data_IF_173151804510
#
_entry.id   IF_173151804510
#
_cell.length_a   1.000
_cell.length_b   1.000
_cell.length_c   1.000
_cell.angle_alpha   90.00
_cell.angle_beta   90.00
_cell.angle_gamma   90.00
#
_symmetry.space_group_name_H-M   'P 1'
#
loop_
_entity.id
_entity.type
_entity.pdbx_description
1 polymer ?
#
# COMPACT_ATOMS: atom_id res chain seq x y z
N UNK A 1 -17.44 -5.31 51.08
CA UNK A 1 -17.57 -5.56 50.13
C UNK A 1 -17.67 -5.10 49.17
N UNK A 2 -16.94 -4.27 48.17
CA UNK A 2 -17.20 -3.52 47.04
C UNK A 2 -17.13 -4.56 45.94
N UNK A 3 -18.34 -4.72 44.91
CA UNK A 3 -18.01 -5.76 43.82
C UNK A 3 -17.83 -4.62 42.70
N UNK A 4 -16.25 -5.10 42.01
CA UNK A 4 -15.63 -4.39 41.28
C UNK A 4 -16.08 -5.03 39.92
N UNK A 5 -16.95 -4.11 39.70
CA UNK A 5 -17.69 -4.27 38.23
C UNK A 5 -16.55 -4.17 37.09
N UNK A 6 -15.87 -5.42 36.94
CA UNK A 6 -14.85 -5.65 35.99
C UNK A 6 -15.51 -6.02 34.55
N UNK A 7 -15.98 -5.07 34.11
CA UNK A 7 -16.28 -4.91 32.55
C UNK A 7 -15.02 -5.72 31.89
N UNK A 8 -15.41 -6.95 31.23
CA UNK A 8 -14.33 -7.71 30.78
C UNK A 8 -14.35 -6.59 29.34
N UNK A 9 -12.73 -6.59 28.89
CA UNK A 9 -11.96 -6.10 27.60
C UNK A 9 -13.31 -6.01 26.81
N UNK A 10 -14.16 -5.29 26.11
CA UNK A 10 -15.32 -5.78 25.00
C UNK A 10 -14.26 -6.74 23.85
N UNK A 11 -14.39 -7.79 23.74
CA UNK A 11 -13.43 -8.37 22.73
C UNK A 11 -13.73 -8.07 21.27
N UNK A 12 -12.01 -7.71 20.47
CA UNK A 12 -11.89 -7.02 19.78
C UNK A 12 -12.86 -6.70 18.60
N UNK A 13 -12.66 -5.29 18.32
CA UNK A 13 -13.40 -5.31 16.80
C UNK A 13 -12.62 -6.09 15.85
N UNK A 14 -13.41 -7.23 15.24
CA UNK A 14 -13.08 -7.80 14.54
C UNK A 14 -12.18 -7.30 12.98
N UNK A 15 -10.90 -7.49 13.28
CA UNK A 15 -10.11 -7.06 12.30
C UNK A 15 -10.97 -7.46 10.88
N UNK A 16 -11.42 -6.36 9.91
CA UNK A 16 -12.11 -6.97 8.85
C UNK A 16 -11.77 -7.78 8.28
N UNK A 17 -12.30 -9.28 8.39
CA UNK A 17 -12.08 -10.25 7.94
C UNK A 17 -11.80 -10.06 6.08
N UNK A 18 -10.65 -10.30 6.08
CA UNK A 18 -10.16 -10.16 4.33
C UNK A 18 -11.05 -11.00 3.56
N UNK A 19 -11.72 -10.10 2.84
CA UNK A 19 -12.55 -10.72 2.12
C UNK A 19 -12.09 -12.21 1.41
N UNK A 20 -13.14 -13.64 1.77
CA UNK A 20 -13.09 -14.79 1.82
C UNK A 20 -12.64 -15.11 0.01
N UNK A 21 -10.93 -14.92 -0.19
CA UNK A 21 -10.75 -15.26 -1.49
C UNK A 21 -11.52 -16.57 -1.97
N UNK A 22 -12.52 -16.67 -3.39
CA UNK A 22 -13.23 -17.47 -3.68
C UNK A 22 -12.13 -18.62 -3.97
N UNK A 23 -12.80 -19.77 -3.30
CA UNK A 23 -11.90 -20.71 -3.18
C UNK A 23 -11.65 -21.84 -4.38
N UNK A 24 -12.36 -21.54 -5.44
CA UNK A 24 -12.78 -22.60 -6.55
C UNK A 24 -11.40 -22.13 -7.49
N UNK A 25 -11.41 -21.15 -8.01
CA UNK A 25 -11.08 -20.69 -9.49
C UNK A 25 -9.19 -21.09 -9.41
N UNK A 26 -8.50 -20.96 -8.66
CA UNK A 26 -6.87 -21.24 -7.94
C UNK A 26 -6.56 -22.39 -8.20
N UNK A 27 -6.85 -23.27 -8.34
CA UNK A 27 -6.08 -24.82 -8.32
C UNK A 27 -5.35 -24.67 -9.00
N UNK A 28 -5.40 -24.16 -10.21
CA UNK A 28 -3.89 -24.05 -11.05
C UNK A 28 -2.78 -23.67 -10.36
N UNK A 29 -3.28 -21.87 -10.04
CA UNK A 29 -2.23 -21.18 -9.77
C UNK A 29 -1.30 -22.11 -7.93
N UNK A 30 -2.34 -22.89 -7.43
CA UNK A 30 -1.86 -23.38 -6.13
C UNK A 30 -0.84 -24.50 -5.93
N UNK A 31 -1.39 -25.10 -7.46
CA UNK A 31 -0.56 -26.37 -7.60
C UNK A 31 1.69 -25.71 -8.18
N UNK A 32 1.18 -24.37 -9.31
CA UNK A 32 2.33 -24.47 -9.60
C UNK A 32 2.57 -23.25 -9.72
N UNK A 33 2.22 -21.93 -8.61
CA UNK A 33 3.05 -21.02 -8.53
C UNK A 33 3.30 -20.99 -7.13
N UNK A 34 4.17 -19.83 -6.43
CA UNK A 34 5.02 -19.94 -4.88
C UNK A 34 4.17 -18.49 -4.14
N UNK A 35 4.11 -18.82 -3.18
CA UNK A 35 3.91 -17.60 -2.00
C UNK A 35 2.70 -17.67 -2.10
N UNK A 36 1.61 -17.80 -2.39
CA UNK A 36 0.15 -18.09 -2.79
C UNK A 36 -0.68 -18.06 -1.48
N UNK A 37 0.09 -18.73 -0.45
CA UNK A 37 -0.39 -19.05 1.06
C UNK A 37 0.35 -18.07 2.18
N UNK A 38 1.43 -17.45 1.54
CA UNK A 38 1.99 -16.36 2.39
C UNK A 38 2.16 -15.32 2.56
N UNK A 39 1.80 -14.49 3.76
CA UNK A 39 1.59 -12.98 3.86
C UNK A 39 3.09 -12.38 3.07
N UNK A 40 2.40 -11.68 2.42
CA UNK A 40 3.99 -10.45 1.39
C UNK A 40 3.80 -9.30 2.33
N UNK A 41 4.86 -9.38 2.64
CA UNK A 41 5.17 -8.45 4.00
C UNK A 41 6.16 -7.40 3.23
N UNK A 42 6.62 -8.42 1.94
CA UNK A 42 7.88 -6.97 1.15
C UNK A 42 7.21 -6.63 0.00
N UNK A 43 7.75 -5.96 -0.51
CA UNK A 43 7.66 -5.49 -1.68
C UNK A 43 8.37 -6.68 -2.95
N UNK A 44 9.36 -7.12 -2.67
CA UNK A 44 10.61 -8.07 -3.44
C UNK A 44 9.25 -9.53 -3.14
N UNK A 45 8.91 -9.56 -1.81
CA UNK A 45 7.61 -10.98 -1.89
C UNK A 45 6.55 -10.44 -2.87
N UNK A 46 6.11 -9.46 -2.42
CA UNK A 46 5.32 -9.31 -3.42
C UNK A 46 5.47 -9.48 -5.37
N UNK A 47 6.28 -8.80 -5.79
CA UNK A 47 7.15 -8.69 -6.77
C UNK A 47 7.37 -10.35 -7.34
N UNK A 48 7.87 -11.05 -6.65
CA UNK A 48 8.39 -12.51 -6.96
C UNK A 48 6.82 -13.21 -6.89
N UNK A 49 5.73 -13.40 -6.23
CA UNK A 49 4.96 -13.79 -5.79
C UNK A 49 3.84 -13.72 -7.70
N UNK A 50 3.96 -12.22 -7.64
CA UNK A 50 3.45 -11.69 -9.24
C UNK A 50 3.66 -12.35 -10.10
N UNK A 51 5.71 -12.42 -10.15
CA UNK A 51 6.09 -13.02 -11.59
C UNK A 51 5.52 -14.81 -11.80
N UNK A 52 5.57 -15.20 -10.42
CA UNK A 52 5.48 -17.03 -10.46
C UNK A 52 3.99 -17.07 -11.20
N UNK A 53 2.72 -15.99 -10.40
CA UNK A 53 1.42 -16.39 -11.02
C UNK A 53 1.66 -15.84 -12.61
N UNK A 54 2.24 -15.11 -12.92
CA UNK A 54 2.25 -14.43 -14.21
C UNK A 54 2.87 -15.68 -15.14
N UNK A 55 3.71 -16.53 -14.54
CA UNK A 55 4.75 -17.19 -15.45
C UNK A 55 3.98 -18.63 -15.36
N UNK A 56 2.92 -18.66 -14.32
CA UNK A 56 2.12 -20.07 -14.26
C UNK A 56 0.95 -20.11 -15.16
N UNK A 57 0.63 -18.61 -15.43
CA UNK A 57 -0.42 -18.58 -16.58
C UNK A 57 0.20 -19.17 -18.32
N UNK A 58 1.55 -18.26 -18.14
CA UNK A 58 2.24 -18.54 -19.22
C UNK A 58 2.40 -19.95 -19.52
N UNK A 59 2.98 -20.99 -18.21
CA UNK A 59 2.76 -22.07 -18.22
C UNK A 59 1.68 -22.89 -19.12
N UNK A 60 0.64 -22.43 -18.77
CA UNK A 60 -0.69 -23.33 -19.13
C UNK A 60 -1.00 -22.80 -20.72
N UNK A 61 -1.13 -21.79 -21.06
CA UNK A 61 -1.10 -21.59 -22.21
C UNK A 61 -0.23 -22.62 -23.18
N UNK A 62 0.88 -22.65 -22.46
CA UNK A 62 2.09 -23.63 -23.31
C UNK A 62 1.97 -24.98 -23.50
N UNK A 63 0.95 -25.38 -22.26
CA UNK A 63 0.53 -26.46 -22.28
C UNK A 63 -0.79 -26.86 -23.47
N UNK A 64 -1.95 -25.78 -23.74
CA UNK A 64 -2.76 -26.11 -24.41
C UNK A 64 -1.89 -25.51 -25.95
N UNK A 65 -0.87 -25.20 -25.80
CA UNK A 65 0.08 -25.06 -27.12
C UNK A 65 0.35 -26.38 -27.74
N UNK A 66 0.95 -26.81 -27.09
CA UNK A 66 1.70 -28.57 -26.85
C UNK A 66 0.63 -28.90 -26.84
N UNK A 67 -0.52 -29.76 -26.37
CA UNK A 67 -1.75 -30.50 -26.96
C UNK A 67 -1.99 -30.12 -28.17
N UNK A 68 -2.10 -28.97 -28.58
CA UNK A 68 -2.19 -28.55 -30.41
C UNK A 68 -1.86 -29.24 -31.18
N UNK A 69 -0.46 -29.77 -30.60
CA UNK A 69 0.76 -30.43 -31.28
C UNK A 69 0.59 -31.50 -31.41
N UNK A 70 0.14 -32.62 -30.74
CA UNK A 70 -0.18 -33.99 -30.40
C UNK A 70 -0.30 -34.57 -32.08
N UNK A 71 -1.51 -33.94 -32.59
CA UNK A 71 -1.58 -34.71 -34.04
C UNK A 71 -0.44 -34.67 -34.75
N UNK A 72 0.82 -33.74 -34.99
CA UNK A 72 2.05 -33.46 -35.77
C UNK A 72 3.00 -34.69 -35.13
N UNK A 73 3.02 -35.29 -34.28
CA UNK A 73 3.30 -36.27 -33.57
C UNK A 73 3.37 -37.56 -34.50
N UNK A 74 1.98 -37.41 -34.56
CA UNK A 74 1.68 -38.84 -35.31
C UNK A 74 2.03 -38.70 -36.98
N UNK A 75 2.22 -37.60 -37.35
CA UNK A 75 3.00 -37.97 -38.79
C UNK A 75 4.33 -37.63 -38.59
N UNK A 76 5.03 -37.20 -37.35
CA UNK A 76 6.45 -37.47 -38.09
C UNK A 76 7.35 -37.85 -36.81
N UNK A 77 8.03 -38.76 -36.62
CA UNK A 77 9.28 -39.04 -35.36
C UNK A 77 9.71 -38.08 -34.97
N UNK A 78 10.51 -37.04 -35.42
CA UNK A 78 10.77 -35.78 -35.09
C UNK A 78 10.32 -35.15 -34.60
N UNK A 79 9.07 -34.52 -35.06
CA UNK A 79 7.71 -33.73 -33.91
C UNK A 79 7.82 -34.73 -32.93
N UNK A 80 7.80 -36.08 -33.00
CA UNK A 80 7.12 -36.62 -31.14
C UNK A 80 8.21 -36.09 -30.49
N UNK A 81 10.03 -36.92 -30.86
CA UNK A 81 10.42 -36.03 -29.80
C UNK A 81 10.51 -34.70 -29.25
N UNK A 82 10.47 -33.67 -30.43
CA UNK A 82 10.43 -32.46 -29.98
C UNK A 82 9.54 -32.44 -28.82
N UNK A 83 8.11 -33.08 -29.10
CA UNK A 83 6.62 -33.08 -28.27
C UNK A 83 7.07 -33.66 -26.54
N UNK A 84 7.73 -34.68 -26.80
CA UNK A 84 8.71 -34.82 -25.54
C UNK A 84 9.65 -34.25 -25.03
N UNK A 85 10.36 -33.48 -25.45
CA UNK A 85 11.42 -32.70 -25.03
C UNK A 85 10.86 -31.43 -24.49
N UNK A 86 9.97 -30.89 -25.09
CA UNK A 86 9.18 -29.64 -24.39
C UNK A 86 8.48 -30.04 -23.22
N UNK A 87 7.70 -30.98 -23.55
CA UNK A 87 6.68 -31.97 -21.92
C UNK A 87 7.41 -31.79 -21.06
N UNK A 88 8.78 -32.44 -21.25
CA UNK A 88 10.13 -33.07 -19.64
C UNK A 88 10.26 -31.12 -19.54
N UNK A 89 10.38 -30.26 -20.23
CA UNK A 89 11.30 -29.15 -19.97
C UNK A 89 10.02 -28.26 -19.51
N UNK A 90 8.66 -28.37 -19.48
CA UNK A 90 7.50 -27.85 -18.99
C UNK A 90 7.63 -28.15 -17.55
N UNK A 91 7.86 -29.18 -17.78
CA UNK A 91 7.83 -29.78 -16.43
C UNK A 91 8.46 -29.46 -15.14
N UNK A 92 9.70 -29.19 -15.53
CA UNK A 92 10.71 -28.68 -14.91
C UNK A 92 10.41 -27.75 -14.64
N UNK A 93 10.06 -26.53 -15.85
CA UNK A 93 9.72 -25.23 -15.27
C UNK A 93 8.48 -24.85 -14.40
N UNK A 94 7.37 -25.82 -14.62
CA UNK A 94 6.55 -25.65 -13.12
C UNK A 94 7.12 -26.32 -11.80
N UNK A 95 8.28 -27.32 -11.99
CA UNK A 95 8.77 -27.08 -10.34
C UNK A 95 9.39 -26.27 -10.03
N UNK A 96 10.34 -25.69 -11.39
CA UNK A 96 11.05 -24.36 -10.98
C UNK A 96 10.38 -23.25 -9.99
N UNK A 97 9.26 -22.83 -10.89
CA UNK A 97 8.17 -21.69 -10.90
C UNK A 97 7.54 -21.82 -9.02
N UNK A 98 7.15 -23.51 -9.23
CA UNK A 98 6.69 -23.60 -7.83
C UNK A 98 7.51 -23.71 -6.63
N UNK A 99 8.78 -24.25 -6.85
CA UNK A 99 10.10 -23.75 -5.89
C UNK A 99 10.33 -22.04 -5.81
N UNK A 100 9.60 -21.12 -6.07
CA UNK A 100 9.93 -20.02 -6.46
C UNK A 100 11.19 -19.60 -7.22
N UNK A 101 11.88 -20.08 -7.85
CA UNK A 101 13.19 -20.27 -8.75
C UNK A 101 12.12 -19.80 -9.92
N UNK A 102 11.54 -18.32 -9.88
CA UNK A 102 10.96 -17.70 -10.93
C UNK A 102 11.67 -17.56 -12.15
N UNK A 103 12.77 -16.72 -11.74
CA UNK A 103 13.72 -16.64 -12.41
C UNK A 103 14.69 -17.38 -13.53
N UNK A 104 15.01 -18.77 -12.90
CA UNK A 104 15.21 -19.57 -13.93
C UNK A 104 14.93 -20.46 -14.41
N UNK A 105 13.27 -20.60 -13.77
CA UNK A 105 12.06 -21.22 -14.95
C UNK A 105 12.20 -20.20 -16.25
N UNK A 106 12.01 -19.07 -16.20
CA UNK A 106 11.99 -18.11 -17.02
C UNK A 106 12.79 -17.67 -17.76
N UNK A 107 14.26 -17.95 -17.45
CA UNK A 107 15.26 -17.92 -18.48
C UNK A 107 15.04 -19.13 -19.06
N UNK A 108 14.78 -20.79 -18.45
CA UNK A 108 14.71 -21.83 -19.25
C UNK A 108 13.78 -22.03 -20.71
N UNK A 109 12.27 -21.32 -20.26
CA UNK A 109 11.18 -20.42 -20.91
C UNK A 109 11.87 -20.10 -22.30
N UNK A 110 12.64 -19.06 -22.10
CA UNK A 110 13.26 -17.93 -22.76
C UNK A 110 14.08 -19.20 -23.80
N UNK A 111 14.91 -19.75 -23.19
CA UNK A 111 15.71 -20.49 -24.30
C UNK A 111 14.71 -21.85 -25.15
N UNK A 112 14.68 -22.31 -24.09
CA UNK A 112 13.60 -23.21 -24.80
C UNK A 112 12.68 -22.55 -25.89
N UNK A 113 12.29 -21.63 -25.94
CA UNK A 113 11.30 -20.32 -27.05
C UNK A 113 12.59 -20.26 -28.57
N UNK A 114 13.66 -19.84 -27.99
CA UNK A 114 14.84 -20.03 -29.00
C UNK A 114 15.24 -20.94 -29.51
N UNK A 115 15.36 -21.98 -28.40
CA UNK A 115 15.56 -23.36 -29.36
C UNK A 115 14.69 -24.03 -30.14
N UNK A 116 13.36 -23.71 -30.27
CA UNK A 116 12.29 -24.52 -30.90
C UNK A 116 11.99 -23.56 -31.86
N UNK A 117 12.18 -22.65 -32.17
CA UNK A 117 12.13 -21.52 -33.44
C UNK A 117 13.55 -21.53 -34.12
N UNK A 118 14.74 -21.89 -33.75
CA UNK A 118 15.99 -22.12 -34.17
C UNK A 118 15.67 -23.72 -34.90
N UNK A 119 15.37 -24.47 -33.93
CA UNK A 119 15.04 -26.34 -34.40
C UNK A 119 14.18 -26.25 -35.58
N UNK A 120 13.02 -25.81 -35.41
CA UNK A 120 12.33 -25.78 -36.85
C UNK A 120 13.35 -25.49 -37.98
N UNK A 121 14.07 -24.38 -37.90
CA UNK A 121 14.69 -23.77 -39.55
C UNK A 121 16.13 -24.92 -39.46
N UNK A 122 16.85 -25.33 -38.53
CA UNK A 122 17.91 -25.97 -38.24
C UNK A 122 17.35 -27.73 -38.99
N UNK A 123 16.53 -27.59 -38.84
CA UNK A 123 15.73 -29.86 -38.74
C UNK A 123 15.03 -29.33 -40.32
N UNK A 124 15.18 -28.77 -41.46
CA UNK A 124 14.62 -28.57 -42.51
C UNK A 124 15.24 -29.93 -42.95
N UNK A 125 14.84 -30.50 -44.02
CA UNK A 125 14.93 -31.59 -44.69
C UNK A 125 16.28 -32.06 -45.35
N UNK A 126 16.82 -30.75 -45.81
CA UNK A 126 18.00 -30.86 -46.52
C UNK A 126 18.90 -30.22 -45.39
N UNK A 127 18.71 -29.70 -44.41
CA UNK A 127 19.73 -28.86 -44.11
C UNK A 127 20.21 -27.64 -44.27
N UNK A 128 19.10 -27.10 -45.25
CA UNK A 128 19.62 -25.55 -45.82
C UNK A 128 18.67 -25.30 -45.49
N UNK A 129 18.50 -23.32 -44.96
CA UNK A 129 17.41 -22.02 -44.89
C UNK A 129 17.29 -22.42 -46.16
N UNK A 130 15.46 -22.39 -46.24
CA UNK A 130 14.34 -22.17 -47.12
C UNK A 130 14.13 -20.83 -46.90
N UNK A 131 13.74 -20.18 -48.27
CA UNK A 131 12.84 -18.59 -47.87
C UNK A 131 11.83 -18.54 -47.28
N UNK A 132 10.53 -19.51 -46.96
CA UNK A 132 10.10 -19.89 -46.36
C UNK A 132 10.28 -20.44 -44.92
N UNK A 133 11.10 -20.56 -44.51
CA UNK A 133 11.80 -20.01 -42.80
C UNK A 133 11.81 -18.93 -42.49
N UNK A 134 12.16 -17.86 -43.11
CA UNK A 134 12.50 -16.87 -42.63
C UNK A 134 11.48 -15.95 -41.72
N UNK A 135 10.43 -15.96 -41.97
CA UNK A 135 9.11 -15.50 -40.72
C UNK A 135 9.01 -16.09 -39.72
N UNK A 136 10.02 -17.40 -39.63
CA UNK A 136 9.89 -18.09 -37.97
C UNK A 136 10.92 -17.42 -37.23
N UNK A 137 11.82 -16.27 -37.91
CA UNK A 137 12.65 -15.90 -36.91
C UNK A 137 11.88 -15.10 -36.01
N UNK A 138 10.92 -13.93 -37.00
CA UNK A 138 9.75 -13.27 -36.68
C UNK A 138 9.58 -13.55 -34.47
N UNK A 139 9.21 -15.08 -34.56
CA UNK A 139 8.66 -16.15 -33.69
C UNK A 139 9.74 -15.67 -32.68
N UNK A 140 10.75 -15.24 -32.83
CA UNK A 140 11.97 -15.02 -31.82
C UNK A 140 11.43 -14.22 -30.39
N UNK A 141 10.39 -12.75 -31.51
CA UNK A 141 9.94 -11.95 -30.70
C UNK A 141 9.00 -12.43 -29.53
N UNK A 142 8.68 -13.27 -29.64
CA UNK A 142 8.19 -14.03 -28.48
C UNK A 142 8.60 -14.11 -26.93
N UNK A 143 10.18 -15.33 -27.84
CA UNK A 143 11.08 -15.17 -26.55
C UNK A 143 11.47 -13.47 -25.80
N UNK A 144 11.56 -12.30 -26.35
CA UNK A 144 11.52 -11.32 -26.00
C UNK A 144 10.35 -10.86 -24.84
N UNK A 145 9.42 -10.92 -25.38
CA UNK A 145 7.83 -10.41 -24.83
C UNK A 145 7.97 -11.49 -23.31
N UNK A 146 8.56 -12.43 -23.71
CA UNK A 146 8.43 -13.39 -22.45
C UNK A 146 9.10 -12.81 -21.47
N UNK A 147 10.55 -12.59 -21.96
CA UNK A 147 11.88 -12.65 -21.13
C UNK A 147 11.07 -11.25 -20.07
N UNK A 148 10.69 -10.38 -21.04
CA UNK A 148 10.42 -8.94 -20.15
C UNK A 148 9.14 -9.06 -19.20
N UNK A 149 8.73 -10.15 -19.29
CA UNK A 149 7.25 -10.08 -18.38
C UNK A 149 7.59 -11.29 -17.42
N UNK A 150 8.96 -12.01 -17.22
CA UNK A 150 8.85 -12.92 -16.32
C UNK A 150 10.77 -12.23 -15.25
N UNK A 151 11.39 -11.86 -16.25
CA UNK A 151 13.09 -11.58 -16.16
C UNK A 151 12.90 -10.29 -15.54
N UNK A 152 13.92 -9.96 -14.96
CA UNK A 152 14.71 -8.31 -15.07
C UNK A 152 14.08 -7.26 -16.51
N UNK A 153 13.56 -5.95 -16.12
CA UNK A 153 13.15 -5.38 -17.18
C UNK A 153 14.30 -5.18 -18.16
N UNK A 154 15.47 -5.27 -17.83
CA UNK A 154 16.79 -5.05 -19.08
C UNK A 154 16.94 -6.57 -20.04
N UNK A 155 16.09 -7.34 -19.54
CA UNK A 155 16.26 -8.99 -19.87
C UNK A 155 16.17 -8.66 -21.39
N UNK A 156 14.85 -7.92 -21.43
CA UNK A 156 14.35 -7.82 -23.01
C UNK A 156 15.46 -7.59 -23.82
N UNK A 157 16.08 -6.58 -23.84
CA UNK A 157 17.62 -5.73 -24.52
C UNK A 157 18.51 -7.32 -24.72
N UNK A 158 18.95 -8.01 -22.98
CA UNK A 158 20.13 -8.85 -23.55
C UNK A 158 19.33 -10.27 -24.58
N UNK A 159 18.07 -10.44 -24.73
CA UNK A 159 17.28 -11.41 -25.31
C UNK A 159 16.96 -10.68 -26.40
N UNK A 160 16.75 -10.23 -27.21
CA UNK A 160 16.69 -9.36 -28.64
C UNK A 160 17.99 -9.42 -28.95
N UNK A 161 19.08 -8.67 -28.34
CA UNK A 161 20.66 -8.88 -29.19
C UNK A 161 21.14 -10.59 -29.14
N UNK A 162 21.16 -11.19 -28.33
CA UNK A 162 21.05 -12.80 -28.49
C UNK A 162 20.44 -13.42 -29.72
N UNK A 163 18.99 -12.76 -29.95
CA UNK A 163 18.06 -13.61 -31.03
C UNK A 163 18.78 -12.69 -32.33
N UNK A 164 19.15 -11.61 -32.40
CA UNK A 164 19.85 -11.00 -33.73
C UNK A 164 21.39 -11.55 -33.75
N UNK A 165 22.11 -11.79 -32.88
CA UNK A 165 22.97 -12.77 -32.97
C UNK A 165 22.85 -13.99 -33.80
N UNK A 166 21.75 -14.58 -33.08
CA UNK A 166 21.31 -16.09 -33.51
C UNK A 166 21.39 -15.79 -34.69
N UNK A 167 20.15 -14.97 -35.38
CA UNK A 167 19.59 -15.09 -36.85
C UNK A 167 20.73 -14.60 -37.83
N UNK A 168 21.75 -13.40 -37.44
CA UNK A 168 22.91 -13.75 -38.05
C UNK A 168 23.90 -15.03 -38.32
N UNK A 169 24.00 -15.69 -37.47
CA UNK A 169 24.86 -17.00 -36.98
C UNK A 169 24.25 -17.60 -37.91
N UNK A 170 22.93 -17.75 -37.55
CA UNK A 170 22.19 -19.16 -37.98
C UNK A 170 22.34 -18.84 -40.11
N UNK A 171 22.24 -17.65 -40.34
CA UNK A 171 22.09 -17.45 -41.92
C UNK A 171 23.81 -16.96 -42.42
N UNK A 172 24.66 -17.27 -41.46
CA UNK A 172 25.94 -17.00 -42.13
C UNK A 172 26.90 -18.67 -42.38
N UNK A 173 26.02 -18.83 -41.35
CA UNK A 173 27.07 -20.70 -40.74
C UNK A 173 26.05 -21.80 -41.86
N UNK A 174 24.87 -21.33 -41.92
CA UNK A 174 24.19 -22.25 -42.74
C UNK A 174 23.64 -22.72 -44.05
N UNK A 175 24.02 -23.39 -45.03
CA UNK A 175 23.92 -23.75 -46.50
C UNK A 175 22.37 -22.94 -46.60
N UNK A 176 22.61 -22.47 -47.64
CA UNK A 176 21.43 -21.35 -48.78
C UNK A 176 20.58 -22.68 -49.46
N UNK A 177 19.75 -22.39 -49.87
CA UNK A 177 18.55 -23.10 -50.61
C UNK A 177 18.94 -21.88 -52.01
N UNK A 178 18.58 -22.48 -53.23
CA UNK A 178 18.50 -21.92 -54.01
C UNK A 178 17.54 -20.43 -54.22
N UNK A 179 16.54 -20.64 -53.48
CA UNK A 179 15.54 -19.93 -53.67
C UNK A 179 15.75 -18.42 -52.90
N UNK A 180 16.73 -19.12 -51.59
CA UNK A 180 17.42 -17.65 -50.70
C UNK A 180 18.35 -17.63 -51.29
N UNK A 181 19.24 -18.06 -52.12
CA UNK A 181 20.28 -17.28 -52.76
C UNK A 181 20.11 -16.60 -54.01
N UNK A 182 18.95 -16.48 -54.64
CA UNK A 182 18.16 -15.11 -55.25
C UNK A 182 17.79 -14.65 -54.92
N UNK A 183 16.74 -14.49 -53.61
CA UNK A 183 16.54 -13.55 -53.14
C UNK A 183 17.54 -12.37 -52.57
N UNK A 184 18.49 -13.15 -51.80
CA UNK A 184 19.92 -12.66 -51.19
C UNK A 184 20.33 -11.84 -52.31
N UNK A 185 20.77 -12.47 -53.98
CA UNK A 185 21.31 -11.68 -54.67
C UNK A 185 20.26 -10.50 -55.26
N UNK A 186 18.72 -10.86 -55.04
CA UNK A 186 18.22 -9.54 -55.47
C UNK A 186 18.15 -8.72 -54.36
N UNK A 187 18.01 -8.39 -53.40
CA UNK A 187 17.29 -7.56 -52.22
C UNK A 187 18.82 -7.47 -51.07
N UNK A 188 19.71 -8.17 -51.14
CA UNK A 188 21.09 -8.16 -50.34
C UNK A 188 20.49 -8.78 -48.97
N UNK A 189 21.51 -9.07 -48.29
CA UNK A 189 21.39 -9.54 -47.17
C UNK A 189 20.87 -9.10 -45.50
N UNK A 190 21.31 -7.61 -45.92
CA UNK A 190 20.82 -6.70 -44.71
C UNK A 190 19.28 -6.46 -45.14
N UNK A 191 18.30 -6.55 -46.26
CA UNK A 191 17.02 -6.46 -46.39
C UNK A 191 16.46 -7.98 -45.85
N UNK A 192 17.37 -8.73 -46.09
CA UNK A 192 16.52 -10.60 -45.25
C UNK A 192 16.82 -10.35 -44.31
N UNK A 193 17.84 -10.26 -43.55
CA UNK A 193 17.95 -10.04 -41.68
C UNK A 193 17.18 -9.00 -41.55
N UNK A 194 17.07 -7.56 -42.28
CA UNK A 194 16.22 -6.39 -41.33
C UNK A 194 15.49 -6.59 -40.74
N UNK A 195 14.53 -7.47 -40.99
CA UNK A 195 12.81 -7.73 -40.83
C UNK A 195 13.09 -7.84 -39.26
N UNK A 196 13.31 -9.37 -39.37
CA UNK A 196 13.49 -9.94 -38.10
C UNK A 196 14.18 -9.15 -36.90
N UNK A 197 15.14 -8.38 -37.19
CA UNK A 197 16.31 -7.44 -36.45
C UNK A 197 15.27 -6.10 -36.07
N UNK A 198 14.78 -5.69 -37.19
CA UNK A 198 13.89 -4.36 -36.51
C UNK A 198 12.64 -4.66 -35.32
N UNK A 199 12.04 -5.74 -36.16
CA UNK A 199 11.19 -6.49 -34.84
C UNK A 199 11.57 -6.79 -33.76
N UNK A 200 12.89 -7.47 -33.42
CA UNK A 200 13.28 -7.70 -32.35
C UNK A 200 13.81 -6.57 -31.31
N UNK A 201 14.31 -5.76 -32.27
CA UNK A 201 14.77 -4.01 -31.75
C UNK A 201 13.24 -3.22 -30.93
N UNK A 202 12.02 -3.12 -31.83
CA UNK A 202 11.06 -2.48 -31.50
C UNK A 202 10.14 -3.47 -30.42
N UNK A 203 10.43 -4.43 -30.57
CA UNK A 203 9.40 -5.53 -29.40
C UNK A 203 10.62 -5.04 -28.30
N UNK A 204 11.60 -5.58 -28.02
CA UNK A 204 12.68 -4.95 -26.91
C UNK A 204 12.21 -3.54 -26.09
N UNK A 205 12.12 -2.93 -27.18
CA UNK A 205 11.77 -0.76 -26.58
C UNK A 205 10.50 -1.10 -25.92
N UNK A 206 9.02 -1.83 -26.56
CA UNK A 206 8.18 -1.61 -25.93
C UNK A 206 7.44 -2.09 -25.07
N UNK A 207 8.71 -3.95 -24.91
CA UNK A 207 8.49 -4.60 -23.77
C UNK A 207 9.16 -4.08 -22.46
N UNK A 208 10.17 -3.37 -22.51
CA UNK A 208 10.90 -3.12 -21.61
C UNK A 208 9.82 -1.35 -20.73
N UNK A 209 9.82 -0.44 -22.02
CA UNK A 209 8.21 0.81 -21.67
C UNK A 209 7.18 0.31 -20.55
N UNK A 210 6.47 -1.34 -21.35
CA UNK A 210 5.60 -1.33 -21.18
C UNK A 210 5.91 -2.24 -19.14
N UNK A 211 7.12 -2.30 -19.19
CA UNK A 211 7.32 -3.48 -17.30
C UNK A 211 7.74 -2.33 -16.97
N UNK A 212 8.17 -1.07 -17.19
CA UNK A 212 8.41 -0.14 -16.90
C UNK A 212 7.78 0.88 -16.47
N UNK A 213 6.41 0.93 -16.68
CA UNK A 213 4.94 1.69 -16.96
C UNK A 213 4.43 1.02 -15.64
N UNK A 214 3.98 -0.72 -16.21
CA UNK A 214 3.34 -1.00 -14.92
C UNK A 214 4.26 -1.42 -13.44
N UNK A 215 5.70 -1.07 -13.45
CA UNK A 215 6.40 -1.32 -11.70
C UNK A 215 5.93 0.37 -11.28
N UNK A 216 6.07 1.30 -12.39
CA UNK A 216 5.04 2.09 -11.59
C UNK A 216 3.62 2.39 -11.12
N UNK A 217 3.14 2.17 -12.00
CA UNK A 217 1.83 2.24 -11.39
C UNK A 217 1.70 0.86 -10.30
N UNK A 218 2.18 0.19 -9.95
CA UNK A 218 1.87 -0.76 -8.97
C UNK A 218 2.44 0.04 -7.90
N UNK A 219 4.17 0.55 -7.99
CA UNK A 219 4.45 1.79 -7.11
C UNK A 219 3.46 2.23 -6.39
N UNK A 220 2.78 3.10 -7.36
CA UNK A 220 1.56 4.32 -7.12
C UNK A 220 0.59 3.90 -6.65
N UNK A 221 0.21 2.75 -6.35
CA UNK A 221 -1.00 2.11 -5.95
C UNK A 221 -0.83 1.89 -4.40
N UNK A 222 0.84 0.94 -4.10
CA UNK A 222 0.84 0.54 -2.62
C UNK A 222 1.44 1.70 -2.02
N UNK A 223 1.79 2.81 -2.19
CA UNK A 223 2.04 3.97 -1.40
C UNK A 223 0.56 4.39 -1.27
N UNK A 224 -0.68 4.65 -2.37
CA UNK A 224 -1.92 5.39 -2.59
C UNK A 224 -2.76 4.26 -1.15
N UNK A 225 -2.25 3.09 -1.04
CA UNK A 225 -2.90 2.11 -0.26
C UNK A 225 -1.98 2.01 1.41
N UNK A 226 -1.05 2.61 1.62
CA UNK A 226 -0.09 2.69 2.67
C UNK A 226 -0.79 4.22 3.19
N UNK A 227 -0.88 5.49 2.15
CA UNK A 227 -1.49 7.02 2.58
C UNK A 227 -2.67 6.45 3.06
N UNK A 228 -3.39 5.57 2.49
CA UNK A 228 -5.06 5.56 3.07
C UNK A 228 -4.97 4.91 4.65
N UNK A 229 -4.11 3.83 4.86
CA UNK A 229 -3.84 3.02 5.77
C UNK A 229 -3.92 3.95 7.09
N UNK A 230 -2.50 5.10 6.95
CA UNK A 230 -2.29 5.86 7.58
C UNK A 230 -3.42 7.04 7.80
N UNK A 231 -4.10 7.26 7.20
CA UNK A 231 -5.22 8.33 7.16
C UNK A 231 -5.83 8.02 8.10
N UNK A 232 -6.61 6.39 7.45
CA UNK A 232 -7.34 6.10 8.63
C UNK A 232 -7.03 5.69 9.99
N UNK A 233 -5.50 5.31 10.28
CA UNK A 233 -5.25 5.47 12.03
C UNK A 233 -5.32 6.87 12.46
N UNK A 234 -5.25 7.49 11.25
CA UNK A 234 -4.75 9.13 12.49
C UNK A 234 -6.44 9.52 12.41
N UNK A 235 -7.96 9.60 11.56
CA UNK A 235 -8.82 9.91 12.07
C UNK A 235 -9.16 8.84 13.24
N UNK A 236 -8.93 7.53 13.30
CA UNK A 236 -9.52 6.77 14.42
C UNK A 236 -8.79 7.61 15.82
N UNK A 237 -7.54 7.99 15.59
CA UNK A 237 -6.83 8.24 17.01
C UNK A 237 -7.31 9.96 17.17
N UNK A 238 -7.54 10.59 16.06
CA UNK A 238 -8.85 12.15 15.96
C UNK A 238 -10.12 11.82 16.58
N UNK A 239 -10.36 10.96 16.49
CA UNK A 239 -12.06 10.70 17.07
C UNK A 239 -11.80 9.83 18.48
N UNK A 240 -11.17 9.10 18.37
CA UNK A 240 -10.68 9.06 20.45
C UNK A 240 -10.39 10.31 21.14
N UNK A 241 -9.35 11.05 20.66
CA UNK A 241 -9.07 12.08 21.29
C UNK A 241 -10.33 13.35 21.20
N UNK A 242 -11.13 13.21 20.50
CA UNK A 242 -12.07 13.86 20.53
C UNK A 242 -13.38 13.52 21.66
N UNK A 243 -13.38 12.36 21.52
CA UNK A 243 -14.62 11.91 22.97
C UNK A 243 -13.47 12.04 24.32
N UNK A 244 -12.43 11.79 24.11
CA UNK A 244 -11.58 11.92 25.21
C UNK A 244 -12.22 13.37 25.73
N UNK A 245 -11.60 14.50 24.99
CA UNK A 245 -11.72 15.81 25.23
C UNK A 245 -13.43 16.19 25.79
N UNK A 246 -14.58 15.53 25.06
CA UNK A 246 -15.92 15.71 24.75
C UNK A 246 -15.99 15.33 26.62
N UNK A 247 -15.80 14.31 27.09
CA UNK A 247 -16.00 13.31 28.41
C UNK A 247 -15.40 14.77 29.55
N UNK A 248 -14.09 15.30 29.25
CA UNK A 248 -13.39 15.94 29.77
C UNK A 248 -14.55 17.07 30.25
N UNK A 249 -14.65 18.09 29.15
CA UNK A 249 -15.09 19.23 29.28
C UNK A 249 -16.92 19.08 30.01
N UNK A 250 -17.48 17.82 29.57
CA UNK A 250 -18.66 17.24 30.45
C UNK A 250 -18.23 17.37 31.90
N UNK A 251 -17.37 16.56 32.44
CA UNK A 251 -16.81 16.60 33.74
C UNK A 251 -16.87 17.70 34.22
N UNK A 252 -16.14 18.87 33.75
CA UNK A 252 -16.34 20.45 33.90
C UNK A 252 -17.43 20.64 34.11
N UNK A 253 -18.06 21.01 32.93
CA UNK A 253 -19.92 21.84 33.53
C UNK A 253 -20.46 21.01 34.80
N UNK A 254 -20.35 19.68 34.83
CA UNK A 254 -20.81 19.03 35.90
C UNK A 254 -20.40 19.11 37.52
N UNK A 255 -18.79 19.94 37.00
CA UNK A 255 -18.56 20.25 38.64
C UNK A 255 -18.63 21.65 39.16
N UNK A 256 -18.79 22.21 37.56
CA UNK A 256 -18.84 23.82 37.85
C UNK A 256 -20.35 24.27 38.07
N UNK A 257 -21.26 23.32 37.75
CA UNK A 257 -23.10 23.25 38.06
C UNK A 257 -23.00 22.95 39.31
N UNK A 258 -22.29 22.21 40.23
CA UNK A 258 -22.51 21.40 41.36
C UNK A 258 -21.70 22.56 42.38
N UNK A 259 -20.55 23.63 41.70
CA UNK A 259 -20.60 24.45 42.40
C UNK A 259 -20.96 26.03 43.04
N UNK A 260 -21.92 25.93 41.33
CA UNK A 260 -22.66 27.23 41.36
C UNK A 260 -24.05 26.67 42.31
N UNK A 261 -24.25 25.63 42.41
CA UNK A 261 -25.41 25.12 43.56
C UNK A 261 -24.82 25.46 45.16
N UNK A 262 -23.90 26.09 45.04
CA UNK A 262 -23.05 25.40 46.77
C UNK A 262 -22.84 23.96 47.18
N UNK A 263 -22.12 23.25 46.28
CA UNK A 263 -21.28 22.06 46.59
C UNK A 263 -20.29 21.80 46.07
N UNK A 264 -19.61 21.12 46.84
CA UNK A 264 -17.95 20.85 46.49
C UNK A 264 -17.92 20.16 44.73
N UNK A 265 -17.71 20.87 43.95
CA UNK A 265 -17.38 20.37 42.68
C UNK A 265 -16.31 19.83 42.36
N UNK A 266 -16.04 18.35 41.93
CA UNK A 266 -14.70 18.17 41.64
C UNK A 266 -14.92 17.31 39.97
N UNK A 267 -14.23 17.63 39.31
CA UNK A 267 -14.01 17.15 38.22
C UNK A 267 -13.29 15.40 38.39
N UNK A 268 -14.39 14.62 38.17
CA UNK A 268 -14.12 13.49 38.12
C UNK A 268 -13.60 12.61 37.25
N UNK A 269 -12.52 12.23 36.77
CA UNK A 269 -11.96 11.31 35.37
C UNK A 269 -12.11 9.96 35.99
N UNK A 270 -12.12 8.68 34.85
CA UNK A 270 -11.85 7.48 35.59
C UNK A 270 -10.09 7.04 35.58
N UNK A 271 -9.70 6.35 36.62
CA UNK A 271 -8.27 6.75 36.96
C UNK A 271 -7.78 6.08 35.47
N UNK A 272 -6.53 6.92 35.49
CA UNK A 272 -6.07 6.33 34.13
C UNK A 272 -6.11 7.46 32.74
N UNK A 273 -7.24 8.44 33.17
CA UNK A 273 -7.21 9.10 32.03
C UNK A 273 -6.32 9.87 31.55
N UNK A 274 -6.05 10.19 30.30
CA UNK A 274 -5.12 10.94 29.28
C UNK A 274 -5.50 12.02 30.05
N UNK A 275 -5.94 13.02 30.42
CA UNK A 275 -6.26 14.40 31.02
C UNK A 275 -6.31 14.36 32.43
N UNK A 276 -5.93 13.23 33.46
CA UNK A 276 -5.62 13.68 34.74
C UNK A 276 -4.91 14.62 35.31
N UNK A 277 -3.90 15.20 34.89
CA UNK A 277 -3.09 16.56 35.12
C UNK A 277 -3.84 17.25 34.83
N UNK A 278 -4.83 17.63 33.70
CA UNK A 278 -5.75 18.82 33.49
C UNK A 278 -6.98 18.99 34.42
N UNK A 279 -7.56 17.34 34.93
CA UNK A 279 -8.49 17.58 36.14
C UNK A 279 -8.26 17.81 36.69
N UNK A 280 -6.55 17.31 37.64
CA UNK A 280 -5.96 17.75 39.02
C UNK A 280 -5.61 19.59 38.96
N UNK A 281 -5.20 20.38 38.24
CA UNK A 281 -5.25 21.49 37.90
C UNK A 281 -6.95 22.13 38.00
N UNK A 282 -7.62 22.02 37.40
CA UNK A 282 -9.12 22.58 37.40
C UNK A 282 -9.53 22.28 39.21
N UNK A 283 -9.37 20.74 39.53
CA UNK A 283 -9.58 20.37 40.91
C UNK A 283 -9.11 21.82 42.26
N UNK A 284 -7.63 22.16 41.69
CA UNK A 284 -7.14 22.90 42.73
C UNK A 284 -8.16 24.20 42.26
N UNK A 285 -8.18 24.47 41.37
CA UNK A 285 -9.14 26.06 41.57
C UNK A 285 -10.52 25.99 41.43
N UNK A 286 -11.26 25.09 41.59
CA UNK A 286 -12.34 24.63 42.24
C UNK A 286 -12.34 24.59 43.39
N UNK A 287 -11.13 23.84 44.10
CA UNK A 287 -11.29 24.22 46.55
C UNK A 287 -10.85 25.16 46.43
N UNK A 288 -10.09 26.03 45.62
CA UNK A 288 -9.61 27.42 45.85
C UNK A 288 -11.19 28.72 45.96
N UNK A 289 -12.04 28.19 44.57
CA UNK A 289 -13.05 28.85 44.94
C UNK A 289 -14.02 28.96 45.63
N UNK A 290 -14.41 27.48 45.78
CA UNK A 290 -15.03 27.19 46.67
C UNK A 290 -14.72 27.92 48.51
N UNK A 291 -13.35 27.36 48.82
CA UNK A 291 -13.22 28.15 49.91
C UNK A 291 -13.50 29.82 50.26
N UNK A 292 -13.39 30.68 49.09
CA UNK A 292 -13.06 31.63 48.91
C UNK A 292 -14.99 32.11 48.99
N UNK A 293 -15.91 31.27 48.51
CA UNK A 293 -17.21 31.02 48.59
C UNK A 293 -17.72 31.08 50.18
N UNK A 294 -17.33 29.87 50.83
CA UNK A 294 -17.18 30.04 52.15
C UNK A 294 -17.17 30.87 52.87
N UNK A 295 -16.01 31.69 52.87
CA UNK A 295 -15.23 32.55 53.71
C UNK A 295 -15.86 34.17 53.55
N UNK A 296 -16.83 34.80 52.44
CA UNK A 296 -17.12 35.69 52.33
C UNK A 296 -18.39 35.77 52.44
N UNK A 297 -19.58 36.60 53.14
CA UNK A 297 -20.76 36.48 52.72
C UNK A 297 -21.53 37.47 51.87
N UNK A 298 -20.56 38.33 51.77
CA UNK A 298 -20.91 39.88 51.09
C UNK A 298 -20.39 39.73 49.45
N UNK A 299 -19.32 38.79 49.27
CA UNK A 299 -19.42 38.52 47.49
C UNK A 299 -19.64 37.66 47.08
N UNK A 300 -20.57 36.81 47.23
CA UNK A 300 -21.71 35.55 47.03
C UNK A 300 -22.26 35.81 45.57
N UNK A 301 -22.66 37.14 45.47
CA UNK A 301 -23.69 36.88 44.33
C UNK A 301 -22.69 37.41 42.97
N UNK A 302 -21.43 38.16 43.01
CA UNK A 302 -20.28 38.53 42.20
C UNK A 302 -19.99 36.40 41.66
N UNK A 303 -19.58 35.45 42.86
CA UNK A 303 -18.80 34.44 42.92
C UNK A 303 -20.35 34.02 42.06
N UNK A 304 -21.73 33.91 42.30
CA UNK A 304 -22.15 33.16 41.45
C UNK A 304 -22.27 33.62 40.16
N UNK A 305 -22.22 34.74 40.02
CA UNK A 305 -22.65 35.48 38.99
C UNK A 305 -21.40 35.02 37.67
N UNK A 306 -20.47 34.79 38.00
CA UNK A 306 -18.98 34.71 37.03
C UNK A 306 -19.43 33.28 37.04
N UNK A 307 -19.68 32.07 37.99
CA UNK A 307 -19.68 30.62 37.82
C UNK A 307 -21.11 30.31 36.69
N UNK A 308 -21.85 30.88 36.43
CA UNK A 308 -23.22 30.93 36.02
C UNK A 308 -22.78 31.71 34.20
N UNK A 309 -21.73 32.35 34.51
CA UNK A 309 -21.42 33.33 33.16
C UNK A 309 -20.48 32.10 32.65
N UNK A 310 -19.20 31.73 32.99
CA UNK A 310 -18.85 30.34 32.19
C UNK A 310 -19.19 29.25 32.25
N UNK A 311 -19.96 28.51 33.26
CA UNK A 311 -20.68 27.56 32.68
C UNK A 311 -21.49 27.59 31.18
N UNK A 312 -22.52 28.85 31.07
CA UNK A 312 -23.60 29.20 29.83
C UNK A 312 -22.58 29.11 28.75
N UNK A 313 -21.22 29.88 28.85
CA UNK A 313 -20.02 30.05 27.90
C UNK A 313 -19.59 28.61 27.58
N UNK A 314 -19.46 28.11 28.39
CA UNK A 314 -18.62 25.64 28.38
C UNK A 314 -20.38 25.39 27.56
N UNK A 315 -21.57 25.62 28.12
CA UNK A 315 -22.51 25.01 26.84
C UNK A 315 -22.55 25.20 26.12
N UNK A 316 -22.44 26.62 25.98
CA UNK A 316 -22.41 27.12 24.13
C UNK A 316 -21.65 26.73 23.41
N UNK A 317 -19.92 26.37 24.08
CA UNK A 317 -18.88 25.26 23.43
C UNK A 317 -19.39 24.50 23.26
N UNK A 318 -19.80 23.37 23.94
CA UNK A 318 -20.11 22.10 24.27
C UNK A 318 -21.84 21.71 22.70
N UNK A 319 -22.14 22.93 23.00
CA UNK A 319 -23.59 22.22 21.69
C UNK A 319 -23.21 23.39 20.67
N UNK A 320 -21.43 23.31 20.37
CA UNK A 320 -21.72 24.20 19.43
C UNK A 320 -22.36 25.45 18.98
N UNK A 321 -23.01 26.23 19.80
CA UNK A 321 -23.49 27.31 19.25
C UNK A 321 -22.15 28.71 19.70
N UNK A 322 -21.10 28.45 20.22
CA UNK A 322 -20.00 29.26 20.19
C UNK A 322 -18.69 28.65 19.92
N UNK A 323 -17.72 29.52 19.45
CA UNK A 323 -16.45 28.89 19.38
C UNK A 323 -15.26 28.59 20.30
N UNK A 324 -14.36 28.11 20.71
CA UNK A 324 -13.42 28.28 21.79
C UNK A 324 -12.59 29.79 21.93
N UNK A 325 -12.76 30.28 20.54
CA UNK A 325 -12.66 31.95 21.29
C UNK A 325 -13.39 32.97 21.89
N UNK A 326 -14.55 32.29 22.91
CA UNK A 326 -15.37 33.04 23.48
C UNK A 326 -14.73 33.14 25.04
N UNK A 327 -13.90 32.26 25.10
CA UNK A 327 -13.21 31.98 26.28
C UNK A 327 -11.69 32.69 26.31
N UNK A 328 -11.57 33.68 25.17
CA UNK A 328 -10.38 34.46 25.52
C UNK A 328 -9.87 35.34 26.33
N UNK A 329 -9.09 35.53 27.06
CA UNK A 329 -9.21 36.31 28.36
C UNK A 329 -9.09 37.77 27.33
N UNK A 330 -9.48 38.34 26.76
CA UNK A 330 -9.73 39.35 25.86
C UNK A 330 -11.28 39.81 25.89
N UNK A 331 -12.31 38.75 25.52
CA UNK A 331 -13.40 38.65 25.85
C UNK A 331 -13.94 38.53 26.87
N UNK A 332 -13.33 37.42 27.42
CA UNK A 332 -14.23 36.91 28.97
C UNK A 332 -13.19 37.21 29.93
N UNK A 333 -14.06 38.09 30.91
CA UNK A 333 -13.57 38.70 32.20
C UNK A 333 -14.97 38.41 33.19
N UNK A 334 -14.88 38.25 34.14
CA UNK A 334 -16.02 37.97 35.54
C UNK A 334 -15.35 39.36 36.49
N UNK A 335 -14.00 39.52 36.57
CA UNK A 335 -13.33 39.88 37.43
C UNK A 335 -13.40 39.70 38.79
N UNK A 336 -13.64 38.18 39.10
CA UNK A 336 -13.50 36.98 39.71
C UNK A 336 -12.21 36.03 39.17
N UNK A 337 -10.66 36.04 39.78
CA UNK A 337 -9.75 35.99 39.08
C UNK A 337 -9.37 34.12 39.19
N UNK A 338 -9.74 33.82 39.72
CA UNK A 338 -10.29 32.28 39.68
C UNK A 338 -10.68 31.27 38.90
N UNK A 339 -12.14 32.76 38.24
CA UNK A 339 -12.71 31.83 36.99
C UNK A 339 -12.70 32.48 35.50
N UNK A 340 -11.64 33.56 35.61
CA UNK A 340 -11.14 33.77 34.81
C UNK A 340 -9.37 32.82 34.73
N UNK A 341 -8.80 32.87 35.57
CA UNK A 341 -7.75 31.70 35.51
C UNK A 341 -8.98 30.40 34.78
N UNK A 342 -9.39 29.87 35.45
CA UNK A 342 -10.00 28.22 34.99
C UNK A 342 -10.31 28.92 33.23
N UNK A 343 -11.19 29.87 32.87
CA UNK A 343 -11.58 30.15 31.57
C UNK A 343 -10.57 30.45 30.58
N UNK A 344 -9.01 30.83 30.96
CA UNK A 344 -7.84 31.24 30.13
C UNK A 344 -7.22 29.18 30.31
N UNK A 345 -7.31 29.05 31.09
CA UNK A 345 -6.70 27.22 30.88
C UNK A 345 -7.26 26.65 29.92
N UNK A 346 -8.81 26.73 29.84
CA UNK A 346 -9.90 26.01 29.36
C UNK A 346 -9.58 26.65 27.38
N UNK A 347 -9.86 27.90 27.28
CA UNK A 347 -9.57 28.51 26.13
C UNK A 347 -7.91 27.71 25.52
N UNK A 348 -6.88 27.83 26.23
CA UNK A 348 -5.76 27.49 26.04
C UNK A 348 -5.52 25.66 25.40
N UNK A 349 -5.89 24.70 26.39
CA UNK A 349 -6.47 23.62 26.27
C UNK A 349 -7.47 22.91 24.99
N UNK A 350 -8.70 23.59 25.10
CA UNK A 350 -9.12 23.70 24.06
C UNK A 350 -8.54 23.86 22.14
N UNK A 351 -7.81 24.42 22.56
CA UNK A 351 -7.32 25.52 21.23
C UNK A 351 -5.93 24.03 21.25
N UNK A 352 -6.00 23.15 21.67
CA UNK A 352 -4.43 22.33 21.49
C UNK A 352 -3.35 23.02 21.92
N UNK A 353 -2.74 24.11 22.33
CA UNK A 353 -2.20 24.85 22.56
C UNK A 353 -1.78 24.57 24.07
N UNK A 354 0.15 24.84 24.20
CA UNK A 354 0.38 24.56 25.74
C UNK A 354 0.08 26.21 26.41
N UNK A 355 -0.41 25.66 27.38
CA UNK A 355 -0.58 27.02 28.13
C UNK A 355 0.50 28.18 29.07
N UNK A 356 0.80 29.03 28.55
CA UNK A 356 2.06 29.89 28.64
C UNK A 356 1.93 29.64 30.82
N UNK A 357 3.25 29.24 30.82
CA UNK A 357 3.56 28.70 32.05
C UNK A 357 3.03 30.23 32.89
N UNK A 358 2.41 30.49 34.27
CA UNK A 358 2.32 31.40 34.64
C UNK A 358 3.19 31.34 35.36
N UNK A 359 3.57 32.66 35.20
CA UNK A 359 4.86 33.21 35.37
C UNK A 359 4.82 34.05 36.83
N UNK A 360 5.22 33.04 37.56
CA UNK A 360 5.13 33.78 38.96
C UNK A 360 5.37 34.99 39.62
N UNK A 361 6.01 35.97 38.41
CA UNK A 361 6.18 37.05 38.31
C UNK A 361 4.94 38.20 37.83
N UNK A 362 3.99 38.30 38.21
CA UNK A 362 3.11 39.07 37.55
C UNK A 362 3.79 40.46 37.97
N UNK A 363 4.63 41.23 37.55
CA UNK A 363 4.83 42.72 37.41
C UNK A 363 3.50 43.31 37.67
N UNK A 364 2.99 43.94 38.53
CA UNK A 364 1.72 45.03 38.07
C UNK A 364 1.90 45.21 36.95
N UNK A 365 0.54 45.75 36.07
CA UNK A 365 0.77 46.63 35.09
C UNK A 365 0.96 48.37 36.04
N UNK A 366 2.02 49.07 35.38
CA UNK A 366 2.19 50.27 36.31
C UNK A 366 1.58 51.14 36.14
N UNK A 367 0.03 51.26 35.65
CA UNK A 367 -1.14 52.05 35.59
C UNK A 367 -1.71 52.08 36.62
N UNK A 368 -2.07 51.32 38.01
CA UNK A 368 -2.89 51.06 38.92
C UNK A 368 -1.67 52.02 40.10
N UNK A 369 -1.71 53.29 39.98
CA UNK A 369 -1.31 54.17 41.25
C UNK A 369 -2.45 55.14 41.70
#
# INVERSE_FOLDING_TARGET
MQVSNNKPPTQGEKQPTAPAVPTKLNFWLRLTSTGWDQPQNTIEQREKVRRSRLTSWILLAEIIALIAFVPATLSDRASGFAVLFATITLVIEIILNRKGLVTLAGTILVVMTCLAVVGVIIGSTDGQIHLVYLPAYDLLVIAVILGASILPRSAAFVIAFANIVLIYGDLLLQPWSPDLHQAINQYGMAVIAGRPVAIQLVAAIISFLWVRGMDQAIRRADRAEELRSLEQRFLEVEAERTVLIEEFVRSIITSIEALANGQEGAVQLPPQHPLQPQATFINTQLKQFYKLKQSNSVTNEQINYAARMLLTMLQRINTNQSTVSGLDPRQFSTQVPIIDEIAIYLFFFLQGKHMPRPSSEVQRPPWRS
#
